data_IF_806458497645
#
_entry.id   IF_806458497645
#
_cell.length_a   1.000
_cell.length_b   1.000
_cell.length_c   1.000
_cell.angle_alpha   90.00
_cell.angle_beta   90.00
_cell.angle_gamma   90.00
#
_symmetry.space_group_name_H-M   'P 1'
#
loop_
_entity.id
_entity.type
_entity.pdbx_description
1 polymer ?
#
# COMPACT_ATOMS: atom_id res chain seq x y z
N UNK A 1 -25.98 15.03 -6.01
CA UNK A 1 -24.81 15.54 -6.08
C UNK A 1 -23.65 14.66 -6.33
N UNK A 2 -22.96 14.17 -7.83
CA UNK A 2 -22.00 13.46 -7.73
C UNK A 2 -20.58 14.38 -6.81
N UNK A 3 -19.90 13.84 -6.05
CA UNK A 3 -18.76 14.62 -6.07
C UNK A 3 -17.39 14.19 -6.92
N UNK A 4 -17.69 15.52 -7.82
CA UNK A 4 -16.28 15.40 -8.61
C UNK A 4 -14.99 15.13 -7.43
N UNK A 5 -14.28 13.97 -8.54
CA UNK A 5 -12.63 14.16 -8.10
C UNK A 5 -12.14 14.88 -7.68
N UNK A 6 -11.89 15.57 -6.77
CA UNK A 6 -10.69 16.31 -6.26
C UNK A 6 -9.13 15.68 -6.83
N UNK A 7 -8.61 16.62 -7.69
CA UNK A 7 -7.22 15.99 -8.36
C UNK A 7 -6.50 16.47 -6.91
N UNK A 8 -6.13 15.53 -6.29
CA UNK A 8 -5.27 15.81 -5.46
C UNK A 8 -3.63 15.27 -6.06
N UNK A 9 -3.40 16.48 -6.10
CA UNK A 9 -2.05 16.89 -6.70
C UNK A 9 -1.40 16.02 -5.57
N UNK A 10 -0.87 14.83 -5.90
CA UNK A 10 0.25 14.18 -5.13
C UNK A 10 1.95 15.07 -5.36
N UNK A 11 2.34 15.15 -4.40
CA UNK A 11 3.64 15.81 -4.32
C UNK A 11 5.06 14.86 -4.27
N UNK A 12 6.15 14.93 -4.24
CA UNK A 12 7.33 14.62 -3.64
C UNK A 12 6.81 13.97 -2.29
N UNK A 13 7.23 13.07 -1.62
CA UNK A 13 7.06 13.24 0.03
C UNK A 13 5.66 13.29 0.71
N UNK A 14 4.90 13.38 -0.55
CA UNK A 14 3.37 13.24 0.12
C UNK A 14 2.90 11.35 0.69
N UNK A 15 2.10 11.44 1.29
CA UNK A 15 2.10 10.37 2.55
C UNK A 15 0.68 9.68 1.60
N UNK A 16 0.81 8.79 1.09
CA UNK A 16 -0.28 7.92 0.42
C UNK A 16 -0.75 6.26 0.67
N UNK A 17 -1.62 6.21 0.95
CA UNK A 17 -2.66 4.71 1.43
C UNK A 17 -2.60 4.36 0.15
N UNK A 18 -1.78 2.80 -0.38
CA UNK A 18 -2.22 2.47 -1.35
C UNK A 18 -3.05 1.23 -0.78
N UNK A 19 -3.86 0.25 -1.66
CA UNK A 19 -4.61 -0.90 -1.22
C UNK A 19 -3.64 -2.27 -1.98
N UNK A 20 -3.57 -3.52 -1.67
CA UNK A 20 -3.00 -4.22 -2.35
C UNK A 20 -3.35 -5.33 -1.38
N UNK A 21 -2.97 -6.63 -2.46
CA UNK A 21 -3.55 -8.18 -1.47
C UNK A 21 -2.16 -8.45 -1.88
N UNK A 22 -2.23 -9.60 -0.15
CA UNK A 22 -1.40 -10.28 0.72
C UNK A 22 -1.25 -11.25 -0.31
N UNK A 23 0.40 -11.37 -0.44
CA UNK A 23 0.25 -12.85 -1.61
C UNK A 23 1.58 -14.03 -1.14
N UNK A 24 1.72 -13.60 -0.07
CA UNK A 24 2.73 -14.29 0.99
C UNK A 24 3.03 -13.46 2.12
N UNK A 25 3.10 -14.40 3.26
CA UNK A 25 4.16 -13.74 4.34
C UNK A 25 5.26 -14.52 4.74
N UNK A 26 6.25 -13.78 5.01
CA UNK A 26 7.53 -14.52 5.54
C UNK A 26 7.88 -13.66 7.13
N UNK A 27 8.48 -14.48 7.64
CA UNK A 27 9.10 -13.97 9.09
C UNK A 27 9.47 -12.85 9.40
N UNK A 28 9.98 -11.77 8.03
CA UNK A 28 10.89 -10.54 8.07
C UNK A 28 10.07 -9.35 6.85
N UNK A 29 9.01 -10.40 5.96
CA UNK A 29 8.58 -9.40 4.62
C UNK A 29 7.26 -10.01 4.38
N UNK A 30 6.39 -8.83 3.85
CA UNK A 30 5.52 -9.41 3.34
C UNK A 30 5.31 -8.96 2.59
N UNK A 31 4.76 -10.20 0.98
CA UNK A 31 4.63 -9.76 -0.48
C UNK A 31 3.62 -9.23 -0.58
N UNK A 32 2.88 -7.97 -1.23
CA UNK A 32 2.09 -7.49 -1.31
C UNK A 32 1.76 -6.92 -3.21
N UNK A 33 0.77 -7.92 -4.00
CA UNK A 33 0.69 -7.54 -5.57
C UNK A 33 -0.30 -6.13 -5.00
N UNK A 34 0.22 -4.86 -6.33
CA UNK A 34 -0.20 -3.79 -6.20
C UNK A 34 0.28 -3.64 -7.65
N UNK A 35 -1.09 -3.58 -8.67
CA UNK A 35 -1.25 -3.31 -10.11
C UNK A 35 0.18 -4.39 -11.01
N UNK A 36 -0.46 -5.59 -10.51
CA UNK A 36 0.12 -6.86 -11.46
C UNK A 36 1.59 -7.14 -10.56
N UNK A 37 1.75 -6.29 -9.85
CA UNK A 37 3.72 -6.26 -9.63
C UNK A 37 3.35 -7.02 -7.69
N UNK A 38 4.73 -7.87 -8.03
CA UNK A 38 4.78 -8.44 -6.33
C UNK A 38 5.73 -7.46 -5.73
N UNK A 39 5.35 -6.50 -4.72
CA UNK A 39 6.58 -5.77 -4.05
C UNK A 39 6.45 -6.09 -2.51
N UNK A 40 8.05 -6.46 -1.93
CA UNK A 40 7.92 -6.88 -0.69
C UNK A 40 8.26 -5.92 0.24
N UNK A 41 7.47 -6.01 1.34
CA UNK A 41 7.05 -4.83 2.56
C UNK A 41 7.42 -5.50 3.55
N UNK A 42 8.90 -5.04 4.18
CA UNK A 42 9.52 -5.01 5.85
C UNK A 42 8.17 -5.24 6.64
N UNK A 43 7.91 -6.41 7.45
CA UNK A 43 6.81 -6.50 8.42
C UNK A 43 6.71 -5.46 9.27
N UNK A 44 8.13 -4.85 9.62
CA UNK A 44 8.08 -3.61 10.88
C UNK A 44 7.29 -2.67 10.09
N UNK A 45 7.28 -2.45 9.51
CA UNK A 45 6.35 -1.04 8.41
C UNK A 45 5.27 -1.52 8.81
N UNK A 46 4.68 -2.63 8.56
CA UNK A 46 3.38 -2.97 8.73
C UNK A 46 2.60 -3.49 10.14
N UNK A 47 2.03 -2.12 10.70
CA UNK A 47 1.48 -1.94 12.08
C UNK A 47 0.17 -2.82 11.86
N UNK A 48 0.42 -4.06 12.07
CA UNK A 48 -0.27 -5.45 11.81
C UNK A 48 -1.17 -5.58 13.20
N UNK A 49 -1.63 -4.72 13.86
CA UNK A 49 -2.48 -5.02 15.22
C UNK A 49 -3.22 -6.11 14.29
N UNK A 50 -2.82 -7.13 15.95
CA UNK A 50 -3.31 -8.62 15.99
C UNK A 50 -4.64 -8.56 16.16
#
# INVERSE_FOLDING_TARGET
>A
MAKKPENKKISVDSSVTLKGFVKAIFNDTIHVQIGGKIIPIPATDLNLEK
#
